data_IF_328724807011
#
_entry.id   IF_328724807011
#
_cell.length_a   1.000
_cell.length_b   1.000
_cell.length_c   1.000
_cell.angle_alpha   90.00
_cell.angle_beta   90.00
_cell.angle_gamma   90.00
#
_symmetry.space_group_name_H-M   'P 1'
#
loop_
_entity.id
_entity.type
_entity.pdbx_description
1 polymer ?
#
# COMPACT_ATOMS: atom_id res chain seq x y z
N UNK A 1 30.64 -35.82 60.60
CA UNK A 1 30.36 -35.12 59.27
C UNK A 1 30.56 -36.64 58.74
N UNK A 2 29.20 -37.45 58.43
CA UNK A 2 29.35 -38.37 57.75
C UNK A 2 29.68 -38.16 56.32
N UNK A 3 30.47 -38.81 55.75
CA UNK A 3 31.05 -38.71 54.32
C UNK A 3 30.39 -39.60 53.51
N UNK A 4 28.99 -38.99 52.15
CA UNK A 4 28.42 -39.52 51.61
C UNK A 4 29.41 -40.37 50.80
N UNK A 5 29.07 -41.71 50.47
CA UNK A 5 29.52 -42.60 50.04
C UNK A 5 30.06 -42.25 48.69
N UNK A 6 31.07 -42.29 47.72
CA UNK A 6 31.64 -41.53 46.35
C UNK A 6 30.25 -42.32 45.00
N UNK A 7 29.35 -43.34 45.38
CA UNK A 7 29.20 -44.44 44.49
C UNK A 7 27.46 -43.57 44.28
N UNK A 8 26.95 -42.72 45.37
CA UNK A 8 25.87 -42.09 45.23
C UNK A 8 26.12 -40.96 44.38
N UNK A 9 27.03 -40.33 44.62
CA UNK A 9 27.69 -38.74 43.54
C UNK A 9 27.68 -39.45 42.13
N UNK A 10 28.43 -39.86 41.66
CA UNK A 10 28.41 -40.61 40.82
C UNK A 10 27.28 -41.22 39.93
N UNK A 11 26.42 -42.21 41.23
CA UNK A 11 25.13 -42.39 40.13
C UNK A 11 24.25 -40.96 39.69
N UNK A 12 24.22 -39.99 40.77
CA UNK A 12 23.41 -38.73 41.04
C UNK A 12 23.68 -37.73 39.52
N UNK A 13 24.83 -37.87 39.57
CA UNK A 13 25.90 -36.68 38.09
C UNK A 13 25.37 -38.13 37.05
N UNK A 14 25.46 -39.13 37.06
CA UNK A 14 24.98 -39.79 35.62
C UNK A 14 23.19 -39.69 35.26
N UNK A 15 22.72 -39.53 36.10
CA UNK A 15 21.53 -39.31 36.24
C UNK A 15 20.82 -37.74 35.64
N UNK A 16 21.74 -37.22 36.68
CA UNK A 16 21.34 -35.76 35.68
C UNK A 16 21.97 -35.11 34.55
N UNK A 17 23.45 -35.43 34.43
CA UNK A 17 23.71 -35.68 32.79
C UNK A 17 22.71 -36.40 31.89
N UNK A 18 22.23 -37.43 32.04
CA UNK A 18 21.23 -38.26 31.36
C UNK A 18 19.49 -37.01 31.06
N UNK A 19 19.18 -36.68 32.34
CA UNK A 19 18.03 -35.79 32.16
C UNK A 19 18.56 -34.41 31.71
N UNK A 20 20.08 -34.09 31.79
CA UNK A 20 20.30 -32.79 30.80
C UNK A 20 20.42 -32.72 29.32
N UNK A 21 21.05 -34.12 28.90
CA UNK A 21 21.17 -34.42 27.22
C UNK A 21 19.78 -34.42 26.99
N UNK A 22 18.89 -35.55 27.71
CA UNK A 22 17.13 -35.03 27.01
C UNK A 22 16.67 -34.10 26.78
N UNK A 23 16.83 -33.15 27.70
CA UNK A 23 16.56 -31.74 27.95
C UNK A 23 16.64 -30.68 26.66
N UNK A 24 18.05 -31.13 26.32
CA UNK A 24 18.71 -30.47 25.37
C UNK A 24 18.42 -31.36 23.76
N UNK A 25 17.95 -32.10 23.90
CA UNK A 25 17.68 -33.35 22.56
C UNK A 25 16.38 -32.83 22.57
N UNK A 26 15.45 -32.88 23.55
CA UNK A 26 13.87 -32.49 23.26
C UNK A 26 13.32 -30.58 23.04
N UNK A 27 14.32 -30.33 23.85
CA UNK A 27 13.83 -28.88 23.38
C UNK A 27 14.02 -27.98 22.39
N UNK A 28 14.88 -28.69 21.19
CA UNK A 28 14.61 -28.16 20.32
C UNK A 28 13.56 -28.72 18.84
N UNK A 29 12.61 -28.69 19.64
CA UNK A 29 11.20 -29.15 18.89
C UNK A 29 10.70 -28.09 18.15
N UNK A 30 10.51 -27.71 16.78
CA UNK A 30 9.94 -27.46 16.02
C UNK A 30 8.90 -26.65 15.88
N UNK A 31 8.32 -25.55 15.26
CA UNK A 31 6.89 -25.48 15.87
C UNK A 31 5.87 -26.60 15.26
N UNK A 32 5.09 -26.79 16.15
CA UNK A 32 3.71 -27.92 15.43
C UNK A 32 2.86 -26.57 15.16
N UNK A 33 1.37 -27.30 14.04
CA UNK A 33 0.55 -26.95 13.78
C UNK A 33 -0.39 -26.37 14.61
N UNK A 34 -0.06 -25.41 15.05
CA UNK A 34 -0.83 -24.36 16.42
C UNK A 34 -2.27 -24.48 15.71
N UNK A 35 -3.49 -24.86 16.24
CA UNK A 35 -5.12 -24.42 16.00
C UNK A 35 -5.14 -24.10 16.76
N UNK A 36 -6.16 -22.70 16.78
CA UNK A 36 -6.46 -21.55 17.72
C UNK A 36 -8.36 -21.52 16.94
N UNK A 37 -9.32 -21.49 17.83
CA UNK A 37 -10.67 -20.64 18.05
C UNK A 37 -10.47 -19.60 17.17
N UNK A 38 -9.61 -18.79 18.12
CA UNK A 38 -9.50 -17.29 17.86
C UNK A 38 -8.26 -16.92 18.29
N UNK A 39 -7.51 -15.97 17.31
CA UNK A 39 -6.47 -14.92 17.88
C UNK A 39 -6.81 -13.61 17.90
N UNK A 40 -6.79 -13.41 19.33
CA UNK A 40 -6.58 -11.53 19.48
C UNK A 40 -5.32 -10.74 19.69
N UNK A 41 -5.33 -10.27 18.75
CA UNK A 41 -3.16 -9.62 18.78
C UNK A 41 -3.59 -8.56 18.19
N UNK A 42 -2.75 -7.42 18.60
CA UNK A 42 -2.61 -6.47 17.68
C UNK A 42 -1.99 -6.20 16.39
N UNK A 43 -1.15 -7.43 16.05
CA UNK A 43 0.05 -7.87 15.14
C UNK A 43 0.13 -9.41 14.84
N UNK A 44 0.32 -9.45 13.77
CA UNK A 44 0.78 -10.40 13.12
C UNK A 44 1.84 -11.08 12.02
N UNK A 45 2.80 -11.27 12.27
CA UNK A 45 4.00 -11.60 11.12
C UNK A 45 3.64 -12.75 10.58
N UNK A 46 4.00 -12.65 8.85
CA UNK A 46 4.27 -14.03 8.50
C UNK A 46 6.06 -13.87 7.83
N UNK A 47 6.66 -14.85 8.17
CA UNK A 47 8.30 -14.85 8.03
C UNK A 47 8.32 -16.16 7.54
N UNK A 48 9.68 -15.84 6.45
CA UNK A 48 10.37 -17.07 6.07
C UNK A 48 11.06 -17.76 7.21
N UNK A 49 11.97 -19.08 6.97
CA UNK A 49 12.20 -19.36 7.68
C UNK A 49 13.77 -19.13 8.08
N UNK A 50 14.34 -17.79 7.65
CA UNK A 50 15.32 -17.39 7.46
C UNK A 50 15.17 -15.65 8.14
N UNK A 51 14.07 -15.62 8.63
CA UNK A 51 12.91 -14.10 9.24
C UNK A 51 12.64 -13.26 8.33
N UNK A 52 12.86 -13.43 7.09
CA UNK A 52 12.33 -12.56 5.51
C UNK A 52 10.90 -12.33 6.17
N UNK A 53 10.51 -11.08 6.29
CA UNK A 53 9.11 -10.85 6.36
C UNK A 53 8.22 -11.00 4.65
N UNK A 54 7.36 -11.29 5.42
CA UNK A 54 6.06 -11.74 3.98
C UNK A 54 5.04 -11.13 3.74
N UNK A 55 4.58 -10.81 4.95
CA UNK A 55 3.28 -10.36 5.00
C UNK A 55 2.75 -9.91 7.21
N UNK A 56 2.27 -8.76 7.04
CA UNK A 56 1.99 -7.62 8.09
C UNK A 56 0.28 -8.04 7.89
N UNK A 57 -0.14 -8.34 9.44
CA UNK A 57 -1.80 -8.10 9.64
C UNK A 57 -1.55 -7.12 10.73
N UNK A 58 -1.69 -6.03 10.94
CA UNK A 58 -1.87 -5.52 11.77
C UNK A 58 -3.43 -3.89 12.26
N UNK A 59 -3.20 -3.43 13.40
CA UNK A 59 -3.62 -2.39 14.08
C UNK A 59 -3.69 -1.36 13.50
N UNK A 60 -4.45 -0.16 14.01
CA UNK A 60 -3.41 1.19 13.25
C UNK A 60 -2.35 1.44 14.28
N UNK A 61 -2.03 0.94 15.84
CA UNK A 61 -0.97 1.54 16.97
C UNK A 61 0.37 1.05 16.37
N UNK A 62 0.02 -0.81 15.77
CA UNK A 62 1.34 -1.52 14.84
C UNK A 62 1.26 -1.51 14.10
N UNK A 63 0.44 -0.48 13.10
CA UNK A 63 1.10 -0.57 11.61
C UNK A 63 2.39 -0.38 11.54
N UNK A 64 3.32 -0.69 10.42
CA UNK A 64 4.79 -0.39 9.99
C UNK A 64 5.21 1.02 8.98
N UNK A 65 5.80 1.38 9.56
CA UNK A 65 6.46 2.04 8.30
C UNK A 65 6.64 1.29 7.23
N UNK A 66 7.33 2.38 6.00
CA UNK A 66 7.41 1.71 4.70
C UNK A 66 9.14 0.86 4.62
N UNK A 67 8.55 -0.13 4.01
CA UNK A 67 9.87 -1.13 4.37
C UNK A 67 10.56 -1.60 2.76
N UNK A 68 11.84 -1.46 3.45
CA UNK A 68 12.70 -1.60 1.71
C UNK A 68 13.52 -2.30 1.95
N UNK A 69 13.99 -3.64 1.28
CA UNK A 69 14.77 -4.06 1.70
C UNK A 69 15.28 -4.60 3.04
N UNK A 70 13.90 -5.07 4.10
CA UNK A 70 13.74 -5.28 5.30
C UNK A 70 14.25 -4.55 6.00
N UNK A 71 14.55 -2.50 5.71
CA UNK A 71 14.71 -1.65 6.42
C UNK A 71 13.18 -0.68 6.72
N UNK A 72 12.90 -0.40 7.69
CA UNK A 72 11.80 0.18 8.01
C UNK A 72 11.86 1.73 7.59
N UNK A 73 11.37 2.36 7.23
CA UNK A 73 11.22 4.23 7.21
C UNK A 73 10.11 4.22 7.97
N UNK A 74 10.45 6.05 8.04
CA UNK A 74 9.40 6.56 9.03
C UNK A 74 8.13 7.27 8.14
N UNK A 75 7.04 6.30 8.21
CA UNK A 75 5.79 6.30 7.28
C UNK A 75 4.19 6.28 8.16
N UNK A 76 4.27 7.30 8.21
CA UNK A 76 3.30 7.24 9.29
C UNK A 76 1.71 7.34 8.96
N UNK A 77 0.65 6.49 9.20
CA UNK A 77 0.03 6.01 8.75
C UNK A 77 -1.39 5.81 9.73
N UNK A 78 -2.28 6.53 9.91
CA UNK A 78 -3.39 6.38 10.13
C UNK A 78 -4.69 5.34 9.72
N UNK A 79 -4.17 4.12 9.76
CA UNK A 79 -4.98 2.76 8.87
C UNK A 79 -4.44 1.30 9.76
N UNK A 80 -5.42 0.67 9.65
CA UNK A 80 -4.94 -0.96 9.86
C UNK A 80 -5.09 -1.03 8.64
N UNK A 81 -4.75 -2.64 8.44
CA UNK A 81 -4.85 -3.82 7.22
C UNK A 81 -3.85 -4.78 7.05
N UNK A 82 -3.31 -4.53 5.98
CA UNK A 82 -2.48 -5.94 5.37
C UNK A 82 -1.56 -5.76 4.88
N UNK A 83 -0.33 -5.91 4.92
CA UNK A 83 0.71 -5.40 4.24
C UNK A 83 1.55 -6.65 3.30
N UNK A 84 2.28 -6.54 1.82
CA UNK A 84 2.96 -7.57 1.10
C UNK A 84 4.34 -7.19 1.03
N UNK A 85 5.36 -8.12 1.16
CA UNK A 85 6.00 -7.69 1.08
C UNK A 85 7.23 -9.28 -0.29
N UNK A 86 8.03 -8.54 -1.05
CA UNK A 86 8.52 -9.57 -1.62
C UNK A 86 9.97 -10.28 -1.32
N UNK A 87 10.65 -10.37 -2.25
CA UNK A 87 11.52 -11.85 -1.92
C UNK A 87 12.74 -11.57 -1.13
N UNK A 88 13.13 -9.92 -1.36
CA UNK A 88 13.83 -8.99 -0.42
C UNK A 88 13.18 -8.11 0.14
N UNK A 89 12.25 -8.78 1.04
CA UNK A 89 11.81 -7.86 2.27
C UNK A 89 11.50 -6.43 1.96
N UNK A 90 11.34 -5.91 0.83
CA UNK A 90 10.50 -4.63 0.42
C UNK A 90 8.74 -4.84 0.40
N UNK A 91 8.33 -4.20 0.52
CA UNK A 91 6.94 -3.59 0.68
C UNK A 91 6.22 -3.78 -1.09
N UNK A 92 5.00 -4.97 -0.99
CA UNK A 92 4.71 -4.83 -2.55
C UNK A 92 3.33 -4.38 -2.24
N UNK A 93 2.48 -3.57 -1.84
CA UNK A 93 1.18 -3.24 -1.81
C UNK A 93 0.42 -3.48 -0.81
N UNK A 94 -0.40 -3.55 -0.58
CA UNK A 94 -1.11 -4.39 0.34
C UNK A 94 -3.08 -4.12 0.62
N UNK A 95 -3.52 -4.43 1.92
CA UNK A 95 -5.09 -4.20 1.84
C UNK A 95 -5.28 -3.20 3.01
N UNK A 96 -5.53 -1.90 3.00
CA UNK A 96 -5.70 -1.17 4.13
C UNK A 96 -6.78 -0.68 4.16
N UNK A 97 -7.26 -0.18 5.17
CA UNK A 97 -8.61 0.55 5.55
C UNK A 97 -8.82 1.40 6.67
N UNK A 98 -9.38 2.59 7.05
CA UNK A 98 -10.19 3.18 7.95
C UNK A 98 -11.11 3.84 7.62
N UNK A 99 -11.98 3.71 9.07
CA UNK A 99 -12.68 4.87 8.62
C UNK A 99 -13.24 5.66 10.43
N UNK A 100 -14.30 6.54 10.02
CA UNK A 100 -14.45 7.03 11.48
C UNK A 100 -15.61 8.35 11.36
N UNK A 101 -16.54 8.39 12.12
CA UNK A 101 -17.51 9.37 12.00
C UNK A 101 -17.31 10.68 13.14
N UNK A 102 -17.07 11.53 13.13
CA UNK A 102 -16.83 12.96 13.25
C UNK A 102 -17.66 13.32 14.28
N UNK A 103 -17.28 13.89 15.13
CA UNK A 103 -18.53 14.63 16.57
C UNK A 103 -19.35 15.45 15.87
N UNK A 104 -19.02 16.15 14.29
CA UNK A 104 -19.97 17.01 13.39
C UNK A 104 -20.99 15.93 12.85
N UNK A 105 -20.80 14.78 12.71
CA UNK A 105 -21.33 13.57 12.12
C UNK A 105 -20.86 13.27 10.42
N UNK A 106 -19.92 13.90 10.08
CA UNK A 106 -19.10 13.87 8.85
C UNK A 106 -18.18 12.49 8.91
N UNK A 107 -18.78 11.60 7.97
CA UNK A 107 -17.90 10.36 7.62
C UNK A 107 -16.59 10.46 6.85
N UNK A 108 -15.57 9.77 7.31
CA UNK A 108 -14.21 10.17 7.00
C UNK A 108 -13.71 8.48 6.82
N UNK A 109 -14.00 7.71 6.11
CA UNK A 109 -13.54 6.11 5.42
C UNK A 109 -13.08 6.29 4.07
N UNK A 110 -12.19 5.27 3.93
CA UNK A 110 -11.15 4.80 2.70
C UNK A 110 -10.95 3.51 2.74
N UNK A 111 -10.65 2.64 2.04
CA UNK A 111 -10.01 1.44 1.38
C UNK A 111 -9.53 1.50 0.40
N UNK A 112 -8.30 1.12 0.78
CA UNK A 112 -7.24 0.62 -0.57
C UNK A 112 -6.90 -0.78 -0.53
N UNK A 113 -6.36 -1.27 -1.44
CA UNK A 113 -5.88 -2.45 -2.26
C UNK A 113 -4.94 -2.33 -3.12
N UNK A 114 -4.05 -1.73 -2.86
CA UNK A 114 -2.53 -1.79 -3.87
C UNK A 114 -1.87 -2.93 -4.48
N UNK A 115 -1.32 -2.43 -5.35
CA UNK A 115 -0.54 -3.69 -5.99
C UNK A 115 0.89 -2.46 -6.29
N UNK A 116 2.03 -2.64 -6.01
CA UNK A 116 3.08 -2.00 -6.28
C UNK A 116 4.13 -2.58 -7.13
N UNK A 117 4.59 -2.02 -8.04
CA UNK A 117 5.60 -2.64 -8.73
C UNK A 117 7.08 -2.65 -8.44
N UNK A 118 7.97 -3.52 -8.49
CA UNK A 118 9.30 -3.63 -8.17
C UNK A 118 10.06 -2.06 -7.57
N UNK A 119 10.38 -2.34 -6.79
CA UNK A 119 10.81 -1.28 -5.63
C UNK A 119 10.22 0.13 -6.10
N UNK A 120 8.66 0.20 -6.58
CA UNK A 120 8.05 1.08 -6.68
C UNK A 120 6.74 1.50 -5.97
N UNK A 121 6.24 2.26 -6.11
CA UNK A 121 4.22 2.41 -5.70
C UNK A 121 3.63 2.01 -6.16
N UNK A 122 2.72 1.81 -6.04
CA UNK A 122 0.68 1.34 -6.73
C UNK A 122 0.99 2.13 -8.01
N UNK A 123 1.28 0.54 -8.50
CA UNK A 123 1.20 0.47 -10.13
C UNK A 123 -0.20 0.16 -10.82
N UNK A 124 -1.14 -1.12 -9.43
CA UNK A 124 -2.64 -0.89 -9.93
C UNK A 124 -3.31 -0.40 -8.36
N UNK A 125 -4.31 -0.34 -8.29
CA UNK A 125 -5.25 -0.29 -7.13
C UNK A 125 -6.73 -0.18 -7.51
N UNK A 126 -7.33 -0.78 -6.17
CA UNK A 126 -8.48 -0.81 -5.86
C UNK A 126 -8.85 0.12 -4.68
N UNK A 127 -9.59 1.30 -4.86
CA UNK A 127 -9.86 2.31 -4.07
C UNK A 127 -11.60 2.97 -3.50
N UNK A 128 -11.68 2.92 -2.54
CA UNK A 128 -12.78 2.84 -2.04
C UNK A 128 -12.76 4.37 -1.09
N UNK A 129 -13.34 5.49 -1.13
CA UNK A 129 -13.73 6.70 -0.30
C UNK A 129 -14.83 7.04 0.11
N UNK A 130 -15.17 7.11 1.04
CA UNK A 130 -16.09 8.65 1.67
C UNK A 130 -15.93 9.24 2.64
N UNK A 131 -15.95 10.63 2.09
CA UNK A 131 -15.94 11.70 2.73
C UNK A 131 -17.12 13.01 2.53
N UNK A 132 -17.38 13.47 3.66
CA UNK A 132 -18.62 14.92 3.81
C UNK A 132 -19.67 14.65 2.60
N UNK A 133 -20.29 13.35 2.88
CA UNK A 133 -21.33 12.82 1.58
C UNK A 133 -21.20 12.54 0.47
N UNK A 134 -19.85 12.46 -0.33
CA UNK A 134 -18.99 12.49 -1.64
C UNK A 134 -18.58 10.88 -1.20
N UNK A 135 -18.84 9.84 -2.40
CA UNK A 135 -18.59 8.65 -2.43
C UNK A 135 -17.53 8.73 -3.64
N UNK A 136 -16.18 8.31 -3.49
CA UNK A 136 -15.19 7.71 -4.52
C UNK A 136 -14.92 6.08 -4.76
N UNK A 137 -15.48 5.59 -5.95
CA UNK A 137 -14.73 4.34 -5.58
C UNK A 137 -14.10 4.06 -7.05
N UNK A 138 -13.02 3.30 -7.49
CA UNK A 138 -12.85 2.76 -8.64
C UNK A 138 -11.56 2.15 -8.65
N UNK A 139 -10.87 1.81 -9.97
CA UNK A 139 -9.71 1.14 -10.09
C UNK A 139 -9.09 2.18 -10.79
N UNK A 140 -7.33 1.69 -10.06
CA UNK A 140 -6.47 2.67 -11.30
C UNK A 140 -5.28 2.39 -11.58
N UNK A 141 -4.67 2.14 -12.68
CA UNK A 141 -3.61 2.21 -13.11
C UNK A 141 -2.69 3.22 -13.31
N UNK A 142 -0.88 3.00 -12.94
CA UNK A 142 -0.18 4.16 -12.85
C UNK A 142 0.82 3.71 -13.74
N UNK A 143 1.28 4.81 -15.13
CA UNK A 143 3.34 4.40 -15.16
C UNK A 143 3.77 4.81 -13.81
N UNK A 144 4.69 4.15 -13.31
CA UNK A 144 5.70 4.23 -12.27
C UNK A 144 6.89 4.02 -12.70
N UNK A 145 7.94 5.27 -12.55
CA UNK A 145 9.29 4.94 -12.87
C UNK A 145 10.19 4.06 -12.99
N UNK A 146 10.95 3.83 -13.41
CA UNK A 146 12.09 2.18 -13.15
C UNK A 146 12.80 2.79 -12.31
N UNK A 147 13.67 3.68 -11.93
CA UNK A 147 14.69 3.94 -10.47
C UNK A 147 13.40 3.19 -9.03
N UNK A 148 14.41 3.27 -8.58
CA UNK A 148 13.85 2.69 -7.22
C UNK A 148 13.24 3.73 -6.66
N UNK A 149 12.29 3.76 -5.67
CA UNK A 149 12.01 4.67 -4.55
C UNK A 149 12.68 5.17 -3.50
N UNK A 150 13.76 4.12 -3.10
CA UNK A 150 14.61 4.54 -1.84
C UNK A 150 15.02 6.03 -2.63
N UNK A 151 15.18 6.62 -3.31
CA UNK A 151 16.22 7.91 -3.76
C UNK A 151 15.22 8.96 -3.84
N UNK A 152 13.84 8.73 -4.23
CA UNK A 152 12.87 9.88 -3.54
C UNK A 152 13.01 9.80 -1.46
N UNK A 153 13.19 8.89 -0.66
CA UNK A 153 13.44 9.26 0.37
C UNK A 153 14.86 9.62 0.50
N UNK A 154 15.40 9.48 -0.36
CA UNK A 154 16.74 10.36 0.24
C UNK A 154 17.25 11.48 -0.47
N UNK A 155 16.39 12.24 -1.35
CA UNK A 155 15.99 12.85 -2.39
C UNK A 155 15.01 14.33 -0.94
N UNK A 156 14.26 13.01 -0.58
CA UNK A 156 13.30 14.19 0.46
C UNK A 156 13.66 15.24 1.29
N UNK A 157 14.90 15.30 2.51
CA UNK A 157 15.41 16.03 3.31
C UNK A 157 16.54 16.92 2.54
N UNK A 158 16.68 16.99 0.53
CA UNK A 158 17.54 18.00 0.02
C UNK A 158 16.01 18.79 -0.38
N UNK A 159 14.85 18.45 -0.77
CA UNK A 159 13.97 19.05 -1.30
C UNK A 159 12.87 20.04 0.05
N UNK A 160 13.01 19.24 0.92
CA UNK A 160 12.83 19.96 2.11
C UNK A 160 13.16 21.06 2.72
N UNK A 161 14.56 21.58 2.13
CA UNK A 161 15.76 21.97 2.59
C UNK A 161 15.90 23.45 1.78
N UNK A 162 15.35 22.95 0.60
CA UNK A 162 15.30 23.74 -0.78
C UNK A 162 14.06 25.14 -0.54
N UNK A 163 14.63 26.37 -1.24
CA UNK A 163 13.87 27.80 -1.00
C UNK A 163 12.70 27.30 -1.94
N UNK A 164 11.43 27.77 -1.69
CA UNK A 164 10.07 27.77 -1.82
C UNK A 164 9.99 27.73 -3.54
N UNK A 165 10.45 28.63 -4.04
CA UNK A 165 10.91 29.19 -5.31
C UNK A 165 11.16 27.86 -5.99
N UNK A 166 12.54 27.72 -6.01
CA UNK A 166 13.43 26.62 -6.44
C UNK A 166 13.21 25.13 -6.24
N UNK A 167 12.85 24.91 -5.22
CA UNK A 167 12.01 23.54 -5.05
C UNK A 167 10.82 23.96 -6.05
N UNK A 168 9.49 24.48 -6.33
CA UNK A 168 8.62 24.19 -6.98
C UNK A 168 9.27 24.12 -8.53
N UNK A 169 9.87 25.02 -8.83
CA UNK A 169 10.83 25.05 -10.01
C UNK A 169 11.16 23.87 -10.69
N UNK A 170 11.77 22.89 -9.42
CA UNK A 170 12.72 21.72 -9.71
C UNK A 170 11.38 20.43 -9.76
N UNK A 171 10.08 20.87 -9.13
CA UNK A 171 8.99 19.57 -8.71
C UNK A 171 8.28 20.02 -10.41
N UNK A 172 8.39 21.28 -10.76
CA UNK A 172 7.53 21.30 -12.23
C UNK A 172 8.17 20.47 -13.53
N UNK A 173 10.05 21.02 -13.05
CA UNK A 173 11.00 20.50 -14.12
C UNK A 173 10.46 18.80 -14.26
N UNK A 174 10.80 18.24 -12.70
CA UNK A 174 10.68 16.72 -12.46
C UNK A 174 9.13 16.47 -13.54
N UNK A 175 8.36 16.80 -12.99
CA UNK A 175 6.59 16.71 -13.51
C UNK A 175 6.55 16.06 -14.88
N UNK A 176 7.20 17.50 -15.75
CA UNK A 176 7.22 17.72 -17.17
C UNK A 176 8.13 16.26 -17.84
N UNK A 177 9.09 16.02 -17.09
CA UNK A 177 10.00 15.00 -17.55
C UNK A 177 9.55 13.84 -17.10
N UNK A 178 8.28 13.29 -16.30
CA UNK A 178 7.82 12.40 -15.77
C UNK A 178 8.48 11.92 -14.77
N UNK A 179 8.99 12.09 -13.81
CA UNK A 179 10.58 11.77 -13.07
C UNK A 179 9.35 10.99 -12.04
N UNK A 180 7.99 10.90 -11.57
CA UNK A 180 6.90 10.78 -10.72
C UNK A 180 6.17 9.28 -11.41
N UNK A 181 5.99 9.33 -12.74
CA UNK A 181 5.31 8.96 -13.41
C UNK A 181 4.06 9.00 -13.75
N UNK A 182 3.14 8.53 -14.05
CA UNK A 182 1.66 8.77 -14.49
C UNK A 182 0.46 8.15 -14.63
N UNK A 183 -0.81 8.55 -13.98
CA UNK A 183 -2.01 7.76 -14.04
C UNK A 183 -2.41 7.79 -15.56
N UNK A 184 -2.74 6.50 -15.62
CA UNK A 184 -3.13 5.53 -17.37
C UNK A 184 -4.71 5.22 -17.33
N UNK A 185 -5.02 4.92 -16.25
CA UNK A 185 -6.13 4.69 -16.37
C UNK A 185 -7.01 4.62 -15.24
N UNK A 186 -8.31 5.12 -15.19
CA UNK A 186 -9.24 5.25 -14.15
C UNK A 186 -10.98 4.18 -14.82
N UNK A 187 -11.24 3.69 -13.81
CA UNK A 187 -12.31 3.47 -13.68
C UNK A 187 -13.03 3.14 -12.62
N UNK A 188 -14.36 3.85 -12.83
CA UNK A 188 -14.98 3.74 -11.26
C UNK A 188 -16.44 4.72 -11.09
N UNK A 189 -16.66 5.81 -10.05
CA UNK A 189 -17.59 6.68 -9.25
C UNK A 189 -16.42 7.88 -9.04
N UNK A 190 -16.86 8.99 -9.79
CA UNK A 190 -16.38 9.97 -9.44
C UNK A 190 -16.84 10.64 -8.33
N UNK A 191 -15.90 11.74 -7.28
CA UNK A 191 -16.79 12.55 -5.92
C UNK A 191 -17.88 13.20 -6.51
N UNK A 192 -18.27 13.47 -7.88
CA UNK A 192 -19.45 14.06 -8.99
C UNK A 192 -20.98 13.11 -8.79
N UNK A 193 -20.56 11.80 -8.35
CA UNK A 193 -21.51 10.85 -8.46
C UNK A 193 -21.42 10.35 -10.23
N UNK A 194 -20.50 10.82 -10.95
CA UNK A 194 -20.37 10.03 -12.17
C UNK A 194 -19.87 8.95 -12.30
N UNK A 195 -20.04 8.13 -13.36
CA UNK A 195 -19.82 6.71 -13.58
C UNK A 195 -18.87 7.19 -14.59
N UNK A 196 -17.49 6.68 -14.60
CA UNK A 196 -16.15 7.18 -15.72
C UNK A 196 -15.24 6.00 -15.99
N UNK A 197 -14.90 5.68 -17.06
CA UNK A 197 -13.44 5.24 -17.68
C UNK A 197 -13.09 6.39 -18.36
N UNK A 198 -11.60 6.50 -17.72
CA UNK A 198 -10.88 7.72 -18.59
C UNK A 198 -9.99 7.36 -18.95
N UNK A 199 -8.82 7.63 -19.88
CA UNK A 199 -7.96 7.12 -20.70
C UNK A 199 -6.69 8.21 -20.34
N UNK A 200 -5.66 8.00 -19.91
CA UNK A 200 -4.87 9.10 -19.88
C UNK A 200 -3.61 8.92 -20.89
N UNK A 201 -2.96 10.17 -21.38
CA UNK A 201 -1.50 10.32 -22.19
C UNK A 201 -0.30 9.63 -21.67
N UNK A 202 1.05 9.62 -21.66
CA UNK A 202 2.29 9.58 -21.04
C UNK A 202 2.48 10.53 -20.02
N UNK A 203 1.83 11.64 -20.35
CA UNK A 203 1.68 12.85 -19.13
C UNK A 203 0.24 13.09 -18.49
N UNK A 204 0.19 11.87 -17.93
CA UNK A 204 -1.44 11.57 -17.26
C UNK A 204 -2.36 13.02 -17.94
N UNK A 205 -2.66 12.94 -18.87
CA UNK A 205 -3.53 14.01 -19.64
C UNK A 205 -4.66 13.42 -19.72
N UNK A 206 -6.00 12.89 -19.59
CA UNK A 206 -7.09 12.55 -19.97
C UNK A 206 -6.81 13.07 -21.58
N UNK A 207 -7.57 11.83 -22.12
CA UNK A 207 -7.79 11.77 -23.91
C UNK A 207 -8.91 11.14 -24.24
N UNK A 208 -9.38 10.60 -23.58
CA UNK A 208 -10.87 9.80 -24.12
C UNK A 208 -11.60 9.04 -22.34
N UNK A 209 -12.71 9.78 -22.26
CA UNK A 209 -13.48 9.57 -21.62
C UNK A 209 -14.95 8.95 -22.14
N UNK A 210 -15.33 7.80 -21.27
CA UNK A 210 -16.58 7.05 -21.28
C UNK A 210 -17.62 7.62 -19.79
N UNK A 211 -18.52 8.43 -19.85
CA UNK A 211 -19.17 9.30 -19.07
C UNK A 211 -20.70 8.50 -18.78
N UNK A 212 -21.33 8.83 -17.61
CA UNK A 212 -22.22 9.03 -17.50
C UNK A 212 -22.33 9.33 -16.22
N UNK A 213 -23.72 10.50 -16.49
CA UNK A 213 -23.66 11.74 -15.45
C UNK A 213 -24.72 10.80 -14.51
N UNK A 214 -25.02 11.69 -13.35
CA UNK A 214 -26.05 11.43 -12.03
C UNK A 214 -27.48 11.23 -12.80
N UNK A 215 -27.89 12.12 -13.51
CA UNK A 215 -28.92 11.95 -14.51
C UNK A 215 -28.96 11.34 -15.41
N UNK A 216 -28.00 10.16 -15.49
CA UNK A 216 -28.12 9.23 -16.59
C UNK A 216 -27.92 9.43 -17.98
N UNK A 217 -27.38 10.55 -18.39
CA UNK A 217 -26.70 11.21 -19.50
C UNK A 217 -25.34 10.53 -20.13
N UNK A 218 -25.57 9.63 -21.22
CA UNK A 218 -24.40 8.59 -21.64
C UNK A 218 -23.38 9.63 -22.64
N UNK A 219 -21.81 9.70 -22.46
CA UNK A 219 -21.31 10.82 -23.48
C UNK A 219 -19.98 9.81 -23.79
N UNK A 220 -19.46 9.60 -25.18
CA UNK A 220 -17.58 8.94 -25.25
C UNK A 220 -16.84 10.63 -25.68
N UNK A 221 -16.19 10.99 -24.44
CA UNK A 221 -15.75 12.01 -25.07
C UNK A 221 -14.42 12.45 -25.37
N UNK A 222 -13.78 13.04 -26.24
CA UNK A 222 -12.25 13.42 -27.05
C UNK A 222 -11.88 14.06 -26.61
N UNK A 223 -10.73 14.07 -25.98
CA UNK A 223 -9.93 15.66 -25.35
C UNK A 223 -8.52 15.75 -25.77
N UNK A 224 -8.63 17.06 -26.33
CA UNK A 224 -6.96 17.62 -27.13
C UNK A 224 -5.60 17.40 -26.07
N UNK A 225 -4.91 17.87 -26.64
CA UNK A 225 -3.70 18.17 -25.74
C UNK A 225 -3.71 18.52 -24.29
N UNK A 226 -4.36 19.74 -24.27
CA UNK A 226 -4.90 20.66 -22.78
C UNK A 226 -6.03 20.06 -22.23
N UNK A 227 -6.44 19.14 -22.87
CA UNK A 227 -7.68 18.55 -21.86
C UNK A 227 -9.39 19.22 -21.94
N UNK A 228 -9.21 20.31 -23.74
CA UNK A 228 -10.37 20.54 -24.12
C UNK A 228 -11.30 19.22 -24.70
N UNK A 229 -12.69 19.69 -25.08
CA UNK A 229 -12.81 18.23 -25.38
C UNK A 229 -13.51 18.46 -26.79
N UNK A 230 -12.68 17.46 -27.62
CA UNK A 230 -12.86 18.02 -29.20
C UNK A 230 -13.87 17.63 -29.93
N UNK A 231 -14.29 16.84 -29.36
CA UNK A 231 -15.69 15.60 -29.72
C UNK A 231 -16.07 15.23 -28.88
N UNK A 232 -17.74 15.14 -28.77
CA UNK A 232 -18.52 13.98 -28.00
C UNK A 232 -19.27 13.21 -29.20
N UNK A 233 -19.94 12.24 -28.38
CA UNK A 233 -20.75 10.56 -29.06
C UNK A 233 -22.10 10.59 -27.46
N UNK A 234 -23.37 11.23 -28.04
CA UNK A 234 -24.04 10.97 -27.01
C UNK A 234 -25.14 9.93 -28.04
N UNK A 235 -26.04 9.81 -26.80
CA UNK A 235 -26.98 8.93 -26.93
C UNK A 235 -27.89 9.17 -28.14
N UNK A 236 -28.06 10.51 -28.59
CA UNK A 236 -28.95 11.38 -29.13
C UNK A 236 -27.95 11.74 -30.64
N UNK A 237 -27.04 11.79 -30.86
CA UNK A 237 -25.93 12.25 -31.68
C UNK A 237 -24.26 12.07 -31.31
N UNK A 238 -24.42 12.91 -32.75
CA UNK A 238 -22.54 13.35 -32.49
C UNK A 238 -22.53 15.43 -32.08
N UNK A 239 -22.53 15.46 -31.03
CA UNK A 239 -22.53 16.72 -30.95
C UNK A 239 -20.41 17.16 -31.18
N UNK A 240 -20.49 18.16 -31.95
CA UNK A 240 -19.59 18.98 -32.46
C UNK A 240 -19.20 20.08 -31.28
N UNK A 241 -17.88 20.12 -30.78
CA UNK A 241 -17.51 21.68 -29.57
C UNK A 241 -17.93 22.41 -30.67
N UNK A 242 -18.34 23.63 -30.32
CA UNK A 242 -18.35 25.14 -30.73
C UNK A 242 -17.11 25.76 -30.93
N UNK A 243 -16.68 25.63 -32.28
CA UNK A 243 -15.16 26.42 -32.71
C UNK A 243 -15.39 28.13 -31.62
N UNK A 244 -15.13 28.34 -30.61
CA UNK A 244 -14.48 29.47 -29.69
C UNK A 244 -12.56 29.79 -29.76
#
# INVERSE_FOLDING_TARGET
MPKLPKTYLGVYATVLTAAFAVLILTGARSPMNAKFDSIDVQRINVRELDGTLRMVISDQTRFPGLILHGKEYPHPRSRAGMLFYNNEGTEQGGLIFAGKKGTDGNVSSGLSLSFDRYEQDQQLQLIGLDQDGRTYAGMQVNDVPSRPMVQDIQEKPKLDAMPAKARDALLAERESKGYYGAPRYYAGKTMSDSSVVMLNDAHGKPRLMLLVTPDGKASIQFLDAQGKVQRTLAADGVEKAAKG
#
